data_IF_652551044931
#
_entry.id   IF_652551044931
#
_cell.length_a   1.000
_cell.length_b   1.000
_cell.length_c   1.000
_cell.angle_alpha   90.00
_cell.angle_beta   90.00
_cell.angle_gamma   90.00
#
_symmetry.space_group_name_H-M   'P 1'
#
loop_
_entity.id
_entity.type
_entity.pdbx_description
1 polymer ?
#
# COMPACT_ATOMS: atom_id res chain seq x y z
N UNK A 1 1.23 10.01 12.73
CA UNK A 1 1.52 9.04 11.22
C UNK A 1 3.06 8.92 10.92
N UNK A 2 3.54 7.70 10.76
CA UNK A 2 4.83 6.98 11.08
C UNK A 2 5.29 6.49 9.58
N UNK A 3 5.22 7.55 8.47
CA UNK A 3 5.36 6.58 7.42
C UNK A 3 7.25 6.52 6.56
N UNK A 4 7.29 6.04 5.71
CA UNK A 4 8.44 5.94 4.72
C UNK A 4 8.20 7.33 3.66
N UNK A 5 9.41 7.94 3.28
CA UNK A 5 8.99 9.05 2.22
C UNK A 5 8.40 10.41 2.94
N UNK A 6 8.63 10.37 4.18
CA UNK A 6 8.18 11.34 4.68
C UNK A 6 9.35 11.82 5.87
N UNK A 7 9.89 13.45 6.31
CA UNK A 7 10.87 13.47 7.17
C UNK A 7 10.98 12.94 8.33
N UNK A 8 12.33 11.92 8.92
CA UNK A 8 12.34 11.95 10.16
C UNK A 8 12.15 12.59 11.47
N UNK A 9 12.73 13.80 11.20
CA UNK A 9 12.56 15.01 11.63
C UNK A 9 11.31 15.38 12.35
N UNK A 10 10.58 15.47 11.22
CA UNK A 10 9.50 16.09 11.51
C UNK A 10 8.24 15.02 12.50
N UNK A 11 8.68 13.75 11.93
CA UNK A 11 7.81 12.44 12.81
C UNK A 11 8.51 12.81 14.22
N UNK A 12 10.04 12.80 14.36
CA UNK A 12 10.04 13.03 16.14
C UNK A 12 9.59 14.57 16.72
N UNK A 13 9.46 15.03 15.80
CA UNK A 13 8.66 16.33 16.60
C UNK A 13 7.84 15.98 16.98
N UNK A 14 6.56 15.24 16.06
CA UNK A 14 5.32 14.45 16.12
C UNK A 14 5.53 14.01 17.69
N UNK A 15 6.06 13.05 17.62
CA UNK A 15 6.38 12.01 18.92
C UNK A 15 6.84 12.13 20.34
N UNK A 16 7.48 13.74 19.90
CA UNK A 16 7.66 14.47 21.24
C UNK A 16 6.16 15.16 21.83
N UNK A 17 5.00 15.08 21.37
CA UNK A 17 3.65 15.71 21.75
C UNK A 17 3.18 14.07 22.37
N UNK A 18 3.32 13.10 22.63
CA UNK A 18 3.32 11.86 23.56
C UNK A 18 1.90 11.78 23.04
N UNK A 19 1.57 11.19 21.26
CA UNK A 19 0.27 10.50 20.78
C UNK A 19 -0.15 9.70 21.51
N UNK A 20 -1.36 9.34 21.49
CA UNK A 20 -2.08 8.33 22.11
C UNK A 20 -2.47 7.10 21.03
N UNK A 21 -2.49 7.61 19.76
CA UNK A 21 -2.41 6.64 18.58
C UNK A 21 -1.42 7.00 17.56
N UNK A 22 -0.54 5.81 17.43
CA UNK A 22 -0.23 5.84 16.62
C UNK A 22 -0.06 4.71 15.24
N UNK A 23 0.06 5.73 14.09
CA UNK A 23 -0.40 4.74 12.77
C UNK A 23 0.73 4.75 12.15
N UNK A 24 1.57 4.06 11.37
CA UNK A 24 2.52 3.65 10.66
C UNK A 24 2.70 2.27 9.96
N UNK A 25 3.65 2.82 9.24
CA UNK A 25 4.76 1.71 8.36
C UNK A 25 5.23 0.52 9.00
N UNK A 26 5.19 -0.96 9.01
CA UNK A 26 6.18 -1.60 10.39
C UNK A 26 7.40 -1.05 10.00
N UNK A 27 8.15 -0.99 8.93
CA UNK A 27 9.55 -0.23 8.65
C UNK A 27 9.99 0.32 8.95
N UNK A 28 8.80 2.16 8.93
CA UNK A 28 9.33 3.02 9.38
C UNK A 28 8.88 3.08 11.52
N UNK A 29 8.10 2.10 11.84
CA UNK A 29 7.90 1.60 13.18
C UNK A 29 9.13 1.30 13.69
N UNK A 30 9.96 0.18 13.12
CA UNK A 30 11.07 -0.35 13.66
C UNK A 30 11.99 1.01 13.44
N UNK A 31 12.00 1.61 12.94
CA UNK A 31 13.12 2.75 12.53
C UNK A 31 13.34 4.02 13.46
N UNK A 32 12.45 4.28 14.26
CA UNK A 32 11.77 4.80 15.25
C UNK A 32 12.17 4.05 16.36
N UNK A 33 11.98 2.47 16.45
CA UNK A 33 12.16 1.65 17.38
C UNK A 33 13.82 1.44 17.82
N UNK A 34 14.32 1.75 16.53
CA UNK A 34 15.94 1.33 16.59
C UNK A 34 16.58 2.42 17.08
N UNK A 35 16.55 3.47 16.76
CA UNK A 35 16.32 4.86 17.37
C UNK A 35 16.41 5.03 18.90
N UNK A 36 15.19 4.40 19.49
CA UNK A 36 14.36 4.45 20.41
C UNK A 36 13.60 6.05 20.83
N UNK A 37 13.33 6.56 20.13
CA UNK A 37 12.22 7.52 19.74
C UNK A 37 11.06 7.38 19.70
N UNK A 38 10.80 5.91 20.03
CA UNK A 38 9.10 5.47 20.28
C UNK A 38 9.41 4.67 21.63
N UNK A 39 8.09 4.96 22.06
CA UNK A 39 8.04 3.14 23.05
C UNK A 39 7.07 2.94 22.89
N UNK A 40 6.76 1.91 23.17
CA UNK A 40 5.60 0.71 22.65
C UNK A 40 5.13 0.46 24.26
N UNK A 41 5.79 0.50 25.10
CA UNK A 41 5.58 -0.55 26.42
C UNK A 41 3.93 -0.27 27.05
N UNK A 42 3.16 1.38 26.81
CA UNK A 42 1.83 1.28 27.53
C UNK A 42 0.98 0.92 26.14
N UNK A 43 1.03 -0.01 25.06
CA UNK A 43 0.68 -0.10 24.64
C UNK A 43 -0.41 -1.19 24.90
N UNK A 44 -2.18 -0.91 24.62
CA UNK A 44 -2.94 -1.49 24.74
C UNK A 44 -3.40 -2.28 23.91
N UNK A 45 -3.52 -1.91 22.29
CA UNK A 45 -4.64 -2.13 21.41
C UNK A 45 -3.50 -1.88 20.28
N UNK A 46 -3.15 -3.29 19.17
CA UNK A 46 -2.39 -3.52 18.23
C UNK A 46 -3.30 -3.81 16.78
N UNK A 47 -3.32 -2.77 16.18
CA UNK A 47 -4.12 -3.20 15.00
C UNK A 47 -2.91 -3.30 14.06
N UNK A 48 -3.85 -4.78 13.25
CA UNK A 48 -2.67 -4.97 12.19
C UNK A 48 -3.96 -5.16 10.59
N UNK A 49 -3.44 -4.17 10.24
CA UNK A 49 -4.26 -3.38 9.08
C UNK A 49 -3.86 -3.63 7.26
N UNK A 50 -4.58 -4.56 6.78
CA UNK A 50 -4.38 -5.02 5.44
C UNK A 50 -3.44 -6.01 5.54
N UNK A 51 -3.61 -7.03 6.43
CA UNK A 51 -2.28 -7.84 6.79
C UNK A 51 -2.01 -8.88 5.41
N UNK A 52 -2.91 -8.85 4.56
CA UNK A 52 -2.57 -10.09 3.52
C UNK A 52 -1.18 -9.12 2.63
N UNK A 53 -1.65 -7.64 1.97
CA UNK A 53 -0.79 -6.91 1.61
C UNK A 53 0.56 -7.25 2.63
N UNK A 54 0.97 -6.81 3.92
CA UNK A 54 1.66 -6.81 4.42
C UNK A 54 2.50 -7.79 4.19
N UNK A 55 2.20 -9.15 4.66
CA UNK A 55 2.87 -10.37 4.44
C UNK A 55 3.62 -10.47 2.53
N UNK A 56 2.73 -10.08 1.79
CA UNK A 56 2.90 -10.08 0.47
C UNK A 56 3.99 -9.29 0.20
N UNK A 57 4.49 -8.37 0.55
CA UNK A 57 5.75 -7.37 1.24
C UNK A 57 6.47 -7.72 1.43
N UNK A 58 6.67 -8.47 2.14
CA UNK A 58 7.52 -9.36 3.22
C UNK A 58 7.59 -8.94 4.40
N UNK A 59 6.83 -8.12 5.11
CA UNK A 59 6.62 -7.21 6.45
C UNK A 59 6.79 -8.05 7.74
N UNK A 60 6.52 -9.77 6.99
CA UNK A 60 6.77 -10.35 8.73
C UNK A 60 7.73 -9.92 9.29
N UNK A 61 9.34 -9.87 9.07
CA UNK A 61 10.20 -9.81 10.54
C UNK A 61 10.41 -8.40 11.19
N UNK A 62 9.69 -7.42 10.24
CA UNK A 62 9.25 -5.84 10.78
C UNK A 62 8.19 -6.06 11.90
N UNK A 63 6.63 -7.09 11.59
CA UNK A 63 6.00 -7.15 12.29
C UNK A 63 6.75 -7.63 13.38
N UNK A 64 7.34 -8.97 13.75
CA UNK A 64 7.89 -9.49 14.78
C UNK A 64 8.72 -8.94 15.62
N UNK A 65 9.40 -8.19 15.02
CA UNK A 65 10.36 -6.89 15.40
C UNK A 65 9.45 -6.15 16.67
N UNK A 66 8.36 -5.58 15.99
CA UNK A 66 7.21 -4.28 16.86
C UNK A 66 6.74 -5.07 17.86
N UNK A 67 5.68 -6.75 17.76
CA UNK A 67 5.87 -7.22 18.79
C UNK A 67 6.19 -7.31 19.90
N UNK A 68 8.02 -7.75 19.84
CA UNK A 68 8.44 -7.52 20.93
C UNK A 68 8.92 -6.70 21.92
N UNK A 69 8.18 -5.37 21.43
CA UNK A 69 8.35 -3.90 22.28
C UNK A 69 6.96 -3.99 22.83
N UNK A 70 5.83 -4.45 22.46
CA UNK A 70 4.41 -4.39 22.98
C UNK A 70 4.72 -5.43 24.38
N UNK A 71 3.75 -4.99 24.94
CA UNK A 71 3.40 -5.66 26.50
C UNK A 71 2.64 -6.80 26.23
N UNK A 72 3.21 -8.02 26.63
CA UNK A 72 2.05 -9.67 26.61
C UNK A 72 1.07 -9.32 26.59
N UNK A 73 0.31 -8.61 27.39
CA UNK A 73 -1.23 -8.44 27.91
C UNK A 73 -1.55 -7.11 27.38
N UNK A 74 -2.05 -7.08 25.74
CA UNK A 74 -2.58 -6.10 25.08
C UNK A 74 -3.47 -7.04 23.90
N UNK A 75 -4.19 -6.21 23.67
CA UNK A 75 -5.89 -6.50 22.23
C UNK A 75 -5.46 -6.33 21.24
N UNK A 76 -5.22 -7.70 20.03
CA UNK A 76 -4.71 -7.33 19.05
C UNK A 76 -5.86 -7.42 17.80
N UNK A 77 -6.29 -6.82 16.96
CA UNK A 77 -7.25 -6.71 15.90
C UNK A 77 -6.34 -6.92 14.72
N UNK A 78 -7.13 -7.80 13.90
CA UNK A 78 -6.22 -7.88 12.50
C UNK A 78 -7.50 -7.99 11.53
N UNK A 79 -7.10 -7.45 10.37
CA UNK A 79 -7.77 -6.85 9.24
C UNK A 79 -6.68 -6.91 8.07
N UNK A 80 -8.21 -8.28 7.11
CA UNK A 80 -7.43 -8.66 5.95
C UNK A 80 -8.38 -8.71 4.98
N UNK A 81 -8.20 -8.57 3.62
CA UNK A 81 -9.56 -8.84 2.50
C UNK A 81 -9.28 -9.92 2.60
N UNK A 82 -8.58 -10.56 2.21
CA UNK A 82 -8.27 -12.89 1.98
C UNK A 82 -7.27 -12.98 3.36
N UNK A 83 -8.10 -14.50 3.60
CA UNK A 83 -7.64 -15.76 4.44
C UNK A 83 -6.73 -16.83 4.10
N UNK A 84 -5.23 -15.99 2.86
CA UNK A 84 -4.82 -17.15 2.95
C UNK A 84 -3.91 -18.10 4.10
N UNK A 85 -3.35 -19.60 3.93
CA UNK A 85 -2.81 -20.28 4.75
C UNK A 85 -1.61 -19.74 5.51
N UNK A 86 -1.16 -18.87 5.10
CA UNK A 86 -0.09 -17.68 5.49
C UNK A 86 -0.57 -16.96 6.96
N UNK A 87 -1.62 -15.84 6.41
CA UNK A 87 -2.62 -14.88 7.00
C UNK A 87 -3.16 -15.79 8.25
N UNK A 88 -3.51 -17.12 7.90
CA UNK A 88 -4.12 -17.94 9.41
C UNK A 88 -2.88 -18.16 10.38
N UNK A 89 -1.88 -18.83 9.59
CA UNK A 89 -0.93 -18.92 10.63
C UNK A 89 -0.36 -17.62 11.65
N UNK A 90 -0.47 -16.64 10.82
CA UNK A 90 -0.20 -15.23 11.80
C UNK A 90 -1.19 -14.88 12.62
N UNK A 91 -2.80 -15.47 12.52
CA UNK A 91 -3.44 -15.17 13.37
C UNK A 91 -3.18 -16.28 14.40
N UNK A 92 -2.97 -17.12 14.18
CA UNK A 92 -2.92 -18.40 14.92
C UNK A 92 -1.39 -18.17 16.33
N UNK A 93 -0.27 -17.11 15.27
CA UNK A 93 0.69 -16.78 16.37
C UNK A 93 0.22 -15.70 17.09
N UNK A 94 -0.07 -14.25 16.51
CA UNK A 94 -0.75 -13.50 17.19
C UNK A 94 -1.59 -12.84 18.01
N UNK A 95 -2.76 -13.85 17.97
CA UNK A 95 -4.20 -13.62 18.27
C UNK A 95 -4.48 -14.67 19.71
N UNK A 96 -4.99 -13.96 20.38
CA UNK A 96 -5.34 -15.29 21.41
C UNK A 96 -6.80 -15.18 21.63
N UNK A 97 -7.67 -16.55 21.24
CA UNK A 97 -8.78 -17.12 21.15
C UNK A 97 -9.46 -16.06 20.29
N UNK A 98 -9.44 -15.56 19.46
CA UNK A 98 -9.65 -14.66 18.20
C UNK A 98 -11.23 -14.95 18.09
N UNK A 99 -11.78 -13.69 18.21
CA UNK A 99 -13.24 -13.52 17.48
C UNK A 99 -13.00 -13.47 16.22
N UNK A 100 -13.85 -14.33 15.17
CA UNK A 100 -13.77 -14.06 13.77
C UNK A 100 -15.22 -13.55 12.90
N UNK A 101 -14.68 -12.23 12.54
CA UNK A 101 -15.85 -11.44 11.69
C UNK A 101 -15.55 -11.72 10.34
N UNK A 102 -16.50 -12.47 9.59
CA UNK A 102 -16.32 -12.38 8.03
C UNK A 102 -17.68 -11.57 7.27
N UNK A 103 -17.31 -10.75 6.88
CA UNK A 103 -18.11 -9.69 6.03
C UNK A 103 -17.93 -10.15 4.46
N UNK A 104 -19.54 -10.87 3.34
CA UNK A 104 -19.31 -11.18 2.51
C UNK A 104 -18.71 -12.25 1.98
N UNK A 105 -18.21 -12.97 0.66
CA UNK A 105 -17.62 -14.16 0.44
C UNK A 105 -16.02 -13.95 0.16
N UNK A 106 -15.23 -14.81 0.34
CA UNK A 106 -13.90 -14.50 0.59
C UNK A 106 -12.85 -14.83 -0.68
N UNK A 107 -13.91 -15.57 -1.61
CA UNK A 107 -13.05 -16.27 -2.79
C UNK A 107 -14.05 -15.56 -3.98
N UNK A 108 -15.02 -15.00 -4.25
CA UNK A 108 -15.91 -14.34 -5.03
C UNK A 108 -15.20 -13.00 -5.66
N UNK A 109 -15.19 -12.81 -6.82
CA UNK A 109 -14.57 -11.11 -7.86
C UNK A 109 -15.83 -10.85 -7.57
N UNK A 110 -16.57 -9.27 -7.16
CA UNK A 110 -17.70 -8.77 -7.12
C UNK A 110 -18.29 -8.56 -9.04
N UNK A 111 -18.91 -9.08 -8.95
CA UNK A 111 -19.41 -9.98 -10.03
C UNK A 111 -19.93 -8.56 -11.13
N UNK A 112 -20.22 -7.30 -10.51
CA UNK A 112 -20.12 -6.11 -11.19
C UNK A 112 -18.75 -5.82 -11.74
N UNK A 113 -17.81 -6.01 -11.93
CA UNK A 113 -16.36 -5.77 -12.72
C UNK A 113 -16.49 -6.50 -13.46
N UNK A 114 -16.23 -6.43 -15.11
CA UNK A 114 -16.05 -6.08 -16.27
C UNK A 114 -14.66 -6.86 -16.61
N UNK A 115 -14.02 -7.83 -16.51
CA UNK A 115 -12.64 -8.75 -16.91
C UNK A 115 -12.17 -9.18 -18.21
N UNK A 116 -11.65 -8.53 -18.76
CA UNK A 116 -11.01 -8.91 -19.77
C UNK A 116 -9.86 -9.28 -20.18
N UNK A 117 -8.75 -10.19 -20.45
CA UNK A 117 -7.49 -10.64 -20.98
C UNK A 117 -7.65 -10.71 -21.90
N UNK A 118 -6.30 -9.82 -22.71
CA UNK A 118 -5.27 -9.85 -24.39
C UNK A 118 -4.35 -11.11 -23.91
N UNK A 119 -4.36 -11.97 -25.03
CA UNK A 119 -2.95 -12.05 -25.15
C UNK A 119 -2.36 -11.72 -26.05
N UNK A 120 -1.09 -11.07 -25.84
CA UNK A 120 -0.35 -9.87 -26.96
C UNK A 120 1.66 -9.91 -26.75
N UNK A 121 1.84 -10.03 -27.46
CA UNK A 121 3.35 -10.04 -27.45
C UNK A 121 3.69 -8.79 -27.07
N UNK A 122 4.98 -8.76 -26.58
CA UNK A 122 6.04 -7.69 -25.83
C UNK A 122 5.45 -6.44 -26.50
N UNK A 123 6.17 -6.15 -28.04
CA UNK A 123 6.29 -5.36 -28.75
C UNK A 123 4.56 -5.04 -29.29
N UNK A 124 4.12 -5.26 -29.05
CA UNK A 124 2.67 -4.94 -29.23
C UNK A 124 1.83 -4.55 -27.69
N UNK A 125 2.10 -4.42 -26.70
CA UNK A 125 1.81 -4.11 -25.44
C UNK A 125 1.25 -2.30 -25.69
N UNK A 126 2.46 -1.90 -25.67
CA UNK A 126 1.93 -0.65 -25.85
C UNK A 126 0.96 0.06 -26.87
N UNK A 127 1.07 -0.44 -28.22
CA UNK A 127 0.02 -0.23 -29.79
C UNK A 127 -1.52 -0.32 -28.49
N UNK A 128 -1.78 -1.71 -28.06
CA UNK A 128 -2.75 -2.72 -27.21
C UNK A 128 -3.65 -1.12 -26.21
N UNK A 129 -2.53 -0.72 -25.48
CA UNK A 129 -2.43 0.20 -24.02
C UNK A 129 -3.23 1.47 -24.68
N UNK A 130 -2.57 1.80 -26.05
CA UNK A 130 -3.38 3.29 -26.80
C UNK A 130 -4.92 2.76 -27.37
N UNK A 131 -5.07 1.74 -27.52
CA UNK A 131 -6.15 1.03 -28.20
C UNK A 131 -7.20 1.53 -27.07
N UNK A 132 -7.15 0.42 -25.64
CA UNK A 132 -7.80 0.09 -24.83
C UNK A 132 -7.56 2.21 -23.85
N UNK A 133 -7.20 3.04 -24.14
CA UNK A 133 -7.24 4.14 -23.59
C UNK A 133 -8.26 5.49 -24.50
N UNK A 134 -8.47 4.70 -26.00
CA UNK A 134 -9.06 4.84 -26.58
C UNK A 134 -10.48 4.98 -27.02
N UNK A 135 -10.72 3.16 -26.56
CA UNK A 135 -12.15 2.89 -26.15
C UNK A 135 -12.37 3.50 -24.77
N UNK A 136 -11.98 3.79 -23.58
CA UNK A 136 -12.24 3.92 -22.43
C UNK A 136 -12.17 5.58 -22.30
N UNK A 137 -13.73 5.60 -21.76
CA UNK A 137 -14.23 7.20 -21.12
C UNK A 137 -13.25 7.50 -19.97
N UNK A 138 -12.95 8.20 -18.82
CA UNK A 138 -13.03 8.86 -17.90
C UNK A 138 -11.52 7.69 -17.11
N UNK A 139 -11.14 8.08 -15.90
CA UNK A 139 -9.74 7.90 -15.31
C UNK A 139 -9.12 6.41 -15.11
N UNK A 140 -8.40 6.56 -15.86
CA UNK A 140 -7.41 5.15 -16.00
C UNK A 140 -6.39 4.94 -15.00
N UNK A 141 -6.14 3.77 -14.97
CA UNK A 141 -5.01 2.91 -13.47
C UNK A 141 -4.40 2.23 -14.59
N UNK A 142 -3.38 2.03 -14.22
CA UNK A 142 -2.39 1.09 -15.39
C UNK A 142 -1.17 1.06 -14.45
N UNK A 143 -1.31 -0.59 -14.32
CA UNK A 143 0.13 -1.35 -13.23
C UNK A 143 0.82 -1.75 -13.73
N UNK A 144 2.23 -1.17 -13.81
CA UNK A 144 3.63 -2.04 -14.78
C UNK A 144 4.80 -2.69 -13.43
N UNK A 145 5.34 -3.25 -14.40
CA UNK A 145 5.84 -4.58 -12.96
C UNK A 145 7.47 -3.59 -12.85
N UNK A 146 7.45 -2.33 -13.04
CA UNK A 146 8.88 -1.90 -12.82
C UNK A 146 8.45 -0.11 -12.56
N UNK A 147 9.41 0.85 -11.66
CA UNK A 147 9.67 1.76 -11.47
C UNK A 147 9.70 2.84 -12.87
N UNK A 148 11.34 2.18 -13.62
CA UNK A 148 11.15 2.76 -14.66
C UNK A 148 10.49 2.70 -15.75
N UNK A 149 9.90 1.26 -15.82
CA UNK A 149 8.74 1.48 -17.10
C UNK A 149 7.94 1.83 -16.56
N UNK A 150 6.98 2.48 -15.32
CA UNK A 150 6.33 3.16 -15.42
C UNK A 150 6.79 4.72 -15.67
N UNK A 151 8.07 5.35 -15.94
CA UNK A 151 8.34 6.53 -15.95
C UNK A 151 8.58 6.52 -17.74
N UNK A 152 8.67 5.78 -18.11
CA UNK A 152 9.32 5.31 -19.61
C UNK A 152 7.46 5.39 -20.66
N UNK A 153 6.59 5.20 -19.72
CA UNK A 153 5.20 4.67 -20.40
C UNK A 153 4.57 5.90 -20.52
N UNK A 154 4.75 6.63 -19.00
CA UNK A 154 4.84 8.05 -18.70
C UNK A 154 4.98 9.06 -19.81
N UNK A 155 6.08 8.74 -20.21
CA UNK A 155 7.03 9.94 -20.74
C UNK A 155 6.60 9.87 -22.59
N UNK A 156 6.13 8.44 -22.71
CA UNK A 156 5.82 8.40 -24.30
C UNK A 156 4.03 8.35 -24.37
N UNK A 157 3.35 8.28 -23.61
CA UNK A 157 2.13 9.03 -23.08
C UNK A 157 1.65 10.50 -23.74
N UNK A 158 2.78 11.20 -23.11
CA UNK A 158 2.75 12.72 -22.97
C UNK A 158 3.67 13.18 -24.41
N UNK A 159 3.83 11.98 -24.83
CA UNK A 159 4.49 12.70 -26.45
C UNK A 159 3.56 12.36 -27.24
N UNK A 160 2.64 11.05 -27.21
CA UNK A 160 1.13 10.67 -27.81
C UNK A 160 0.18 11.70 -27.45
N UNK A 161 0.50 12.86 -26.80
CA UNK A 161 -0.48 13.87 -26.48
C UNK A 161 -1.45 13.47 -25.12
N UNK A 162 -1.05 12.48 -24.42
CA UNK A 162 -2.33 12.13 -23.43
C UNK A 162 -1.79 12.39 -21.96
N UNK A 163 -2.72 13.38 -21.21
CA UNK A 163 -2.43 13.74 -19.91
C UNK A 163 -2.03 12.40 -19.35
N UNK A 164 -0.73 11.92 -18.28
CA UNK A 164 -0.86 11.05 -17.61
C UNK A 164 0.58 10.90 -16.60
N UNK A 165 0.74 10.43 -15.27
CA UNK A 165 1.23 10.49 -14.18
C UNK A 165 1.89 9.38 -13.61
N UNK A 166 3.27 9.30 -13.11
CA UNK A 166 3.51 8.03 -12.81
C UNK A 166 3.56 7.66 -11.27
N UNK A 167 3.33 7.03 -10.40
CA UNK A 167 3.50 7.11 -8.98
C UNK A 167 4.33 5.54 -8.83
N UNK A 168 5.49 5.78 -7.86
CA UNK A 168 6.16 4.37 -7.54
C UNK A 168 6.96 5.10 -6.31
N UNK A 169 7.47 3.61 -5.76
CA UNK A 169 8.33 3.74 -4.86
C UNK A 169 9.65 4.75 -4.41
N UNK A 170 10.02 5.35 -5.28
CA UNK A 170 11.32 6.40 -5.39
C UNK A 170 11.08 7.76 -5.75
N UNK A 171 9.42 8.15 -5.63
CA UNK A 171 8.90 9.53 -5.39
C UNK A 171 8.70 9.52 -3.80
N UNK A 172 9.15 11.01 -4.07
CA UNK A 172 9.26 12.02 -2.41
C UNK A 172 7.63 11.72 -2.10
N UNK A 173 7.27 11.61 -0.98
CA UNK A 173 5.63 11.72 -0.76
C UNK A 173 4.72 13.11 -1.23
N UNK A 174 5.48 14.21 -1.21
CA UNK A 174 4.83 15.37 -1.58
C UNK A 174 4.72 15.10 -3.19
N UNK A 175 5.41 14.23 -3.80
CA UNK A 175 5.15 14.21 -5.07
C UNK A 175 3.82 13.09 -5.52
N UNK A 176 4.17 12.10 -4.74
CA UNK A 176 3.01 11.18 -4.75
C UNK A 176 1.81 12.23 -4.15
N UNK A 177 1.70 12.63 -3.32
CA UNK A 177 0.44 13.37 -2.78
C UNK A 177 0.04 14.31 -4.25
N UNK A 178 0.71 15.11 -4.70
CA UNK A 178 0.95 15.93 -6.25
C UNK A 178 -0.37 15.22 -7.24
N UNK A 179 0.44 13.74 -7.35
CA UNK A 179 0.23 13.34 -8.70
C UNK A 179 -1.16 12.62 -8.49
N UNK A 180 -1.47 12.03 -7.08
CA UNK A 180 -3.08 11.49 -6.76
C UNK A 180 -3.64 12.68 -6.67
N UNK A 181 -3.54 13.99 -6.60
CA UNK A 181 -4.52 15.33 -6.15
C UNK A 181 -5.18 15.69 -7.42
N UNK A 182 -4.02 15.31 -8.58
CA UNK A 182 -3.99 15.47 -9.80
C UNK A 182 -5.08 14.81 -10.50
N UNK A 183 -4.76 13.27 -10.55
CA UNK A 183 -5.57 12.30 -11.08
C UNK A 183 -6.76 12.50 -10.48
N UNK A 184 -7.10 12.88 -9.20
CA UNK A 184 -8.42 12.74 -8.56
C UNK A 184 -9.24 13.74 -8.94
N UNK A 185 -8.42 14.92 -9.27
CA UNK A 185 -9.20 16.61 -10.21
C UNK A 185 -9.61 16.49 -11.52
N UNK A 186 -9.09 15.18 -12.22
CA UNK A 186 -9.02 14.92 -13.61
C UNK A 186 -7.71 16.10 -14.21
N UNK A 187 -6.63 16.42 -13.91
CA UNK A 187 -5.56 17.20 -14.34
C UNK A 187 -4.69 16.03 -15.36
N UNK A 188 -4.84 14.64 -14.75
CA UNK A 188 -4.21 13.73 -15.30
C UNK A 188 -5.33 12.54 -15.66
N UNK A 189 -5.41 12.40 -16.46
CA UNK A 189 -6.46 10.97 -16.88
C UNK A 189 -5.95 9.80 -16.68
N UNK A 190 -4.28 9.58 -16.81
CA UNK A 190 -3.50 8.04 -16.97
C UNK A 190 -3.18 8.26 -16.07
N UNK A 191 -2.76 7.53 -14.60
CA UNK A 191 -2.15 7.16 -13.67
C UNK A 191 -1.33 5.79 -13.80
N UNK A 192 0.18 6.14 -14.24
CA UNK A 192 0.68 4.79 -14.38
C UNK A 192 1.49 4.41 -13.09
N UNK A 193 1.29 3.18 -12.35
CA UNK A 193 1.40 2.48 -10.99
C UNK A 193 2.27 1.37 -11.34
N UNK A 194 3.53 1.24 -10.05
CA UNK A 194 3.68 -0.42 -9.43
C UNK A 194 3.30 -0.34 -8.10
N UNK A 195 3.08 -1.66 -7.98
CA UNK A 195 2.82 -1.84 -6.74
C UNK A 195 4.41 -1.72 -5.55
#
# INVERSE_FOLDING_TARGET
LLIGGESMQKQLKKLKRRARIIVGTPGRINDHLKRQSLNLSKVSYLVLDETDRMLDMGFTPQIETILKFIPKQHQTLLFSATLPNNILRISEKYLNDPERIAIGSLSTPIEKIKQETFQITQDKKYHELINQLVERNGSILVFVKTKRGADKIVKRLKYDGHSADAIHGNLRQSKRDRVINNFRNGKSRILIATD
#
